data_IF_826528125191
#
_entry.id   IF_826528125191
#
_cell.length_a   1.000
_cell.length_b   1.000
_cell.length_c   1.000
_cell.angle_alpha   90.00
_cell.angle_beta   90.00
_cell.angle_gamma   90.00
#
_symmetry.space_group_name_H-M   'P 1'
#
loop_
_entity.id
_entity.type
_entity.pdbx_description
1 polymer ?
#
# COMPACT_ATOMS: atom_id res chain seq x y z
N UNK A 1 -23.61 5.66 1.69
CA UNK A 1 -22.24 5.12 2.23
C UNK A 1 -22.51 3.88 1.63
N UNK A 2 -23.21 2.76 1.31
CA UNK A 2 -23.01 1.83 1.30
C UNK A 2 -22.90 1.39 -0.44
N UNK A 3 -23.34 2.23 -1.19
CA UNK A 3 -23.18 2.61 -2.45
C UNK A 3 -21.73 2.80 -3.10
N UNK A 4 -21.19 3.96 -2.03
CA UNK A 4 -20.08 4.26 -2.03
C UNK A 4 -18.52 3.17 -1.87
N UNK A 5 -19.37 2.16 -0.88
CA UNK A 5 -18.49 1.20 -0.20
C UNK A 5 -18.25 0.08 -1.41
N UNK A 6 -19.83 -0.47 -2.09
CA UNK A 6 -19.78 -0.98 -3.04
C UNK A 6 -20.55 -0.93 -4.27
N UNK A 7 -19.97 -0.42 -4.93
CA UNK A 7 -20.27 0.53 -6.56
C UNK A 7 -20.81 -0.62 -7.51
N UNK A 8 -21.89 -0.56 -8.35
CA UNK A 8 -21.78 -1.22 -9.26
C UNK A 8 -20.78 -1.95 -10.56
N UNK A 9 -20.62 -3.01 -10.56
CA UNK A 9 -19.49 -3.53 -10.98
C UNK A 9 -18.52 -3.87 -10.47
N UNK A 10 -18.20 -3.89 -9.17
CA UNK A 10 -17.49 -4.44 -8.13
C UNK A 10 -18.15 -5.97 -8.31
N UNK A 11 -16.61 -7.11 -8.28
CA UNK A 11 -16.41 -8.07 -7.81
C UNK A 11 -16.91 -8.39 -6.49
N UNK A 12 -17.99 -9.68 -5.80
CA UNK A 12 -17.70 -10.37 -4.59
C UNK A 12 -17.38 -11.37 -4.86
N UNK A 13 -16.80 -12.70 -3.81
CA UNK A 13 -16.98 -13.80 -3.68
C UNK A 13 -17.38 -13.86 -1.87
N UNK A 14 -18.72 -14.96 -2.42
CA UNK A 14 -19.59 -15.61 -1.13
C UNK A 14 -18.59 -16.58 -0.40
N UNK A 15 -18.28 -16.02 0.93
CA UNK A 15 -17.76 -16.79 2.11
C UNK A 15 -18.80 -18.19 2.25
N UNK A 16 -20.16 -18.07 2.88
CA UNK A 16 -20.76 -18.96 3.15
C UNK A 16 -21.84 -19.51 2.40
N UNK A 17 -22.31 -20.52 2.05
CA UNK A 17 -23.29 -21.13 1.28
C UNK A 17 -24.58 -20.24 1.83
N UNK A 18 -25.61 -19.90 0.58
CA UNK A 18 -26.67 -18.96 1.31
C UNK A 18 -28.03 -20.30 1.58
N UNK A 19 -28.52 -20.11 2.79
CA UNK A 19 -29.42 -20.83 3.20
C UNK A 19 -30.39 -21.48 1.90
N UNK A 20 -30.53 -20.52 0.54
CA UNK A 20 -31.51 -20.94 -0.25
C UNK A 20 -30.92 -22.01 -1.07
N UNK A 21 -29.45 -22.40 -1.29
CA UNK A 21 -28.85 -23.28 -2.14
C UNK A 21 -28.23 -22.52 -3.46
N UNK A 22 -29.11 -21.46 -3.95
CA UNK A 22 -28.95 -20.89 -4.91
C UNK A 22 -27.41 -20.72 -4.71
N UNK A 23 -26.74 -19.94 -4.01
CA UNK A 23 -25.35 -19.31 -3.78
C UNK A 23 -24.54 -19.97 -2.70
N UNK A 24 -23.08 -20.96 -3.77
CA UNK A 24 -22.60 -21.75 -2.69
C UNK A 24 -21.23 -20.82 -2.35
N UNK A 25 -20.71 -21.47 -0.91
CA UNK A 25 -19.44 -20.78 -0.56
C UNK A 25 -18.55 -20.64 -1.72
N UNK A 26 -17.39 -19.88 -2.16
CA UNK A 26 -16.78 -19.80 -3.58
C UNK A 26 -17.32 -19.48 -4.16
N UNK A 27 -18.92 -19.33 -4.79
CA UNK A 27 -19.43 -18.64 -5.86
C UNK A 27 -19.39 -17.10 -6.06
N UNK A 28 -18.78 -16.76 -7.22
CA UNK A 28 -18.47 -15.02 -7.69
C UNK A 28 -19.77 -14.24 -8.00
N UNK A 29 -20.11 -13.02 -7.73
CA UNK A 29 -21.02 -12.13 -8.55
C UNK A 29 -20.20 -10.58 -8.96
N UNK A 30 -21.31 -10.10 -9.44
CA UNK A 30 -21.00 -8.95 -9.95
C UNK A 30 -22.50 -7.58 -9.08
N UNK A 31 -21.73 -7.03 -8.27
CA UNK A 31 -22.68 -5.80 -7.79
C UNK A 31 -23.65 -4.98 -9.00
N UNK A 32 -24.96 -5.45 -9.13
CA UNK A 32 -25.82 -4.55 -10.16
C UNK A 32 -26.37 -3.40 -9.05
N UNK A 33 -26.73 -3.21 -8.00
CA UNK A 33 -26.76 -1.62 -7.56
C UNK A 33 -26.81 -2.32 -5.80
N UNK A 34 -27.38 -0.94 -5.59
CA UNK A 34 -28.22 -1.35 -4.02
C UNK A 34 -29.56 -1.23 -3.69
N UNK A 35 -30.25 -1.77 -2.94
CA UNK A 35 -31.66 -1.69 -2.59
C UNK A 35 -31.26 -0.64 -1.60
N UNK A 36 -32.27 0.89 -2.12
CA UNK A 36 -32.25 1.81 -1.21
C UNK A 36 -33.53 1.33 0.12
N UNK A 37 -34.17 0.47 -0.41
CA UNK A 37 -35.52 0.95 1.25
C UNK A 37 -34.63 -0.29 2.18
N UNK A 38 -33.83 -1.28 1.93
CA UNK A 38 -33.67 -3.06 2.75
C UNK A 38 -31.84 -2.44 2.90
N UNK A 39 -31.40 -1.52 2.15
CA UNK A 39 -29.57 -1.75 2.52
C UNK A 39 -28.91 -2.83 1.88
N UNK A 40 -29.63 -3.91 0.88
CA UNK A 40 -29.16 -4.99 0.52
C UNK A 40 -28.13 -4.72 -0.69
N UNK A 41 -26.95 -5.42 -0.88
CA UNK A 41 -26.45 -5.80 -2.24
C UNK A 41 -27.04 -6.65 -2.88
N UNK A 42 -27.32 -5.90 -4.21
CA UNK A 42 -27.75 -6.47 -5.51
C UNK A 42 -27.15 -7.20 -6.30
N UNK A 43 -27.07 -8.39 -6.22
CA UNK A 43 -25.70 -9.37 -6.89
C UNK A 43 -26.35 -9.97 -7.95
N UNK A 44 -25.83 -10.34 -9.05
CA UNK A 44 -25.91 -11.16 -10.32
C UNK A 44 -24.39 -12.33 -10.27
N UNK A 45 -25.04 -13.26 -9.82
CA UNK A 45 -23.61 -14.69 -9.25
C UNK A 45 -23.58 -15.46 -10.81
N UNK A 46 -22.40 -15.11 -11.24
CA UNK A 46 -21.86 -15.97 -12.02
C UNK A 46 -22.26 -17.46 -12.45
N UNK A 47 -23.01 -17.89 -11.31
CA UNK A 47 -24.21 -19.64 -11.64
C UNK A 47 -25.05 -19.14 -12.30
N UNK A 48 -25.65 -18.07 -12.52
CA UNK A 48 -26.61 -17.29 -13.26
C UNK A 48 -28.02 -16.69 -12.26
N UNK A 49 -27.82 -17.33 -11.01
CA UNK A 49 -28.34 -16.76 -9.79
C UNK A 49 -29.09 -15.49 -9.59
N UNK A 50 -29.63 -14.90 -9.27
CA UNK A 50 -29.79 -13.30 -8.44
C UNK A 50 -30.33 -13.41 -7.44
N UNK A 51 -29.29 -13.22 -6.50
CA UNK A 51 -29.61 -12.79 -4.74
C UNK A 51 -28.97 -11.34 -4.36
N UNK A 52 -29.80 -11.00 -3.78
CA UNK A 52 -29.19 -9.65 -3.26
C UNK A 52 -28.34 -10.29 -1.53
N UNK A 53 -27.39 -9.56 -1.12
CA UNK A 53 -26.53 -9.87 0.11
C UNK A 53 -27.05 -8.31 1.16
N UNK A 54 -26.65 -8.97 2.17
CA UNK A 54 -27.08 -8.31 3.51
C UNK A 54 -26.14 -7.89 4.52
N UNK A 55 -24.89 -6.70 4.36
CA UNK A 55 -24.16 -6.32 4.89
C UNK A 55 -24.03 -6.81 6.90
N UNK A 56 -23.07 -7.94 7.40
CA UNK A 56 -23.07 -8.37 8.56
C UNK A 56 -23.70 -9.24 8.60
N UNK A 57 -24.83 -10.00 7.97
CA UNK A 57 -25.55 -10.63 8.12
C UNK A 57 -24.86 -12.12 6.99
N UNK A 58 -24.61 -11.39 5.95
CA UNK A 58 -23.99 -12.64 4.77
C UNK A 58 -22.60 -12.53 4.88
N UNK A 59 -22.28 -13.40 4.85
CA UNK A 59 -20.45 -13.67 4.75
C UNK A 59 -19.83 -13.70 2.95
N UNK A 60 -18.95 -12.58 3.49
CA UNK A 60 -18.53 -12.34 1.70
C UNK A 60 -17.30 -11.33 1.87
N UNK A 61 -16.60 -11.53 0.99
CA UNK A 61 -15.79 -10.65 0.78
C UNK A 61 -15.31 -10.02 -0.62
N UNK A 62 -14.94 -8.70 -0.74
CA UNK A 62 -14.56 -7.94 -2.01
C UNK A 62 -13.58 -8.55 -3.04
N UNK A 63 -13.54 -9.21 -4.54
CA UNK A 63 -12.33 -8.67 -5.14
C UNK A 63 -11.94 -7.78 -5.84
N UNK A 64 -10.64 -7.79 -5.43
CA UNK A 64 -10.24 -6.34 -6.17
C UNK A 64 -9.81 -6.74 -7.83
N UNK A 65 -11.06 -5.37 -9.07
CA UNK A 65 -10.31 -5.84 -10.21
C UNK A 65 -8.96 -5.84 -10.34
N UNK A 66 -8.42 -6.27 -11.37
CA UNK A 66 -7.13 -6.76 -11.50
C UNK A 66 -6.21 -5.46 -11.39
N UNK A 67 -7.23 -3.92 -12.09
CA UNK A 67 -6.83 -3.09 -11.85
C UNK A 67 -6.39 -2.00 -10.45
N UNK A 68 -6.99 -2.70 -9.44
CA UNK A 68 -7.28 -2.35 -8.37
C UNK A 68 -6.11 -3.24 -7.14
N UNK A 69 -5.90 -4.02 -7.71
CA UNK A 69 -4.88 -5.22 -7.51
C UNK A 69 -3.73 -4.67 -7.67
N UNK A 70 -3.38 -4.47 -8.97
CA UNK A 70 -2.10 -3.57 -9.39
C UNK A 70 -1.72 -2.74 -8.43
N UNK A 71 -2.58 -1.83 -8.55
CA UNK A 71 -2.67 0.16 -7.96
C UNK A 71 -2.28 -0.44 -6.58
N UNK A 72 -2.99 -1.10 -5.77
CA UNK A 72 -2.76 -1.15 -4.53
C UNK A 72 -1.96 -2.29 -3.80
N UNK A 73 -1.30 -3.36 -4.80
CA UNK A 73 -0.05 -4.09 -4.40
C UNK A 73 1.62 -2.75 -4.79
N UNK A 74 1.40 -2.43 -5.92
CA UNK A 74 2.60 -1.26 -6.23
C UNK A 74 2.10 -0.18 -5.01
N UNK A 75 0.90 0.92 -4.65
CA UNK A 75 0.69 1.36 -3.29
C UNK A 75 1.44 0.82 -2.16
N UNK A 76 1.07 0.02 -1.88
CA UNK A 76 1.45 -0.86 -1.10
C UNK A 76 3.32 -1.27 -1.44
N UNK A 77 3.64 -1.36 -1.51
CA UNK A 77 5.75 -1.64 -1.77
C UNK A 77 5.93 -0.28 -1.90
N UNK A 78 5.14 0.83 -2.52
CA UNK A 78 5.43 2.53 -2.33
C UNK A 78 5.71 2.67 -0.77
N UNK A 79 4.34 2.55 -0.16
CA UNK A 79 4.36 2.87 1.43
C UNK A 79 5.50 2.20 2.20
N UNK A 80 5.28 1.24 2.15
CA UNK A 80 6.68 0.13 2.65
C UNK A 80 8.13 1.10 2.39
N UNK A 81 8.36 1.22 1.12
CA UNK A 81 9.79 1.85 0.57
C UNK A 81 9.97 3.31 0.91
N UNK A 82 9.01 3.59 1.83
CA UNK A 82 8.93 5.32 2.37
C UNK A 82 9.06 5.45 3.81
N UNK A 83 8.69 4.47 4.73
CA UNK A 83 8.94 4.40 5.62
C UNK A 83 10.06 3.46 6.24
N UNK A 84 10.45 2.68 5.23
CA UNK A 84 12.00 2.52 4.98
C UNK A 84 13.06 4.06 5.32
N UNK A 85 12.82 4.29 3.88
CA UNK A 85 13.58 5.77 3.70
C UNK A 85 13.42 7.05 4.81
N UNK A 86 12.05 7.20 5.65
CA UNK A 86 11.82 8.15 6.47
C UNK A 86 12.87 7.75 8.46
N UNK A 87 13.24 6.27 8.33
CA UNK A 87 13.54 4.95 8.68
C UNK A 87 14.89 5.97 9.07
N UNK A 88 15.64 5.67 7.91
CA UNK A 88 16.77 6.05 7.55
C UNK A 88 17.43 7.10 7.82
N UNK A 89 15.95 8.17 7.21
CA UNK A 89 16.39 9.33 7.80
C UNK A 89 16.84 10.04 8.79
N UNK A 90 15.70 9.61 10.02
CA UNK A 90 15.27 9.51 11.55
C UNK A 90 17.16 9.43 12.01
N UNK A 91 17.32 7.72 11.87
CA UNK A 91 18.69 7.45 12.82
C UNK A 91 20.00 8.38 11.89
N UNK A 92 19.65 8.69 10.81
CA UNK A 92 20.80 9.42 10.15
C UNK A 92 20.94 10.96 10.52
N UNK A 93 19.30 11.90 11.24
CA UNK A 93 19.79 12.83 12.04
C UNK A 93 20.13 12.77 13.53
N UNK A 94 19.92 11.23 13.93
CA UNK A 94 20.49 10.89 15.35
C UNK A 94 22.31 10.24 15.47
N UNK A 95 22.40 10.68 14.05
CA UNK A 95 24.87 10.55 13.51
C UNK A 95 24.48 9.19 13.46
N UNK A 96 23.49 7.99 12.80
CA UNK A 96 23.91 7.08 11.84
C UNK A 96 24.74 7.38 10.69
N UNK A 97 25.60 7.15 10.31
CA UNK A 97 25.86 7.45 8.40
C UNK A 97 26.45 6.10 7.80
N UNK A 98 25.87 4.74 8.39
CA UNK A 98 26.00 3.88 7.86
C UNK A 98 25.07 2.72 8.03
N UNK A 99 23.96 2.07 7.21
CA UNK A 99 22.79 0.92 7.26
C UNK A 99 23.35 -0.01 6.33
N UNK A 100 22.83 -1.54 7.16
CA UNK A 100 22.71 -2.76 6.63
C UNK A 100 21.43 -2.38 5.80
N UNK A 101 21.24 -2.64 4.85
CA UNK A 101 19.83 -3.03 3.91
C UNK A 101 19.75 -4.54 4.29
N UNK A 102 20.16 -5.40 4.31
CA UNK A 102 19.23 -6.67 4.63
C UNK A 102 18.72 -6.57 5.71
N UNK A 103 19.24 -5.99 6.92
CA UNK A 103 18.88 -5.62 8.28
C UNK A 103 17.63 -5.05 8.32
N UNK A 104 17.60 -3.65 7.60
CA UNK A 104 16.55 -3.00 7.18
C UNK A 104 15.23 -3.55 6.76
N UNK A 105 15.87 -4.06 5.78
CA UNK A 105 14.37 -5.28 5.05
C UNK A 105 14.00 -6.38 5.70
N UNK A 106 14.68 -6.59 6.61
CA UNK A 106 14.23 -7.68 7.71
C UNK A 106 13.28 -7.26 8.59
N UNK A 107 13.68 -6.24 9.02
CA UNK A 107 13.31 -5.28 10.69
C UNK A 107 11.71 -4.63 9.95
N UNK A 108 11.46 -4.30 8.60
CA UNK A 108 10.35 -3.93 8.55
C UNK A 108 9.57 -4.86 7.74
N UNK A 109 9.58 -5.93 7.56
CA UNK A 109 9.11 -7.35 7.28
C UNK A 109 8.73 -7.06 5.82
N UNK A 110 9.90 -6.13 4.93
CA UNK A 110 9.94 -5.58 3.51
C UNK A 110 10.04 -6.51 2.54
N UNK A 111 10.78 -7.92 2.99
CA UNK A 111 11.30 -8.59 1.82
C UNK A 111 10.20 -9.48 1.46
N UNK A 112 8.99 -9.79 2.49
CA UNK A 112 8.00 -10.00 2.71
C UNK A 112 6.91 -9.83 1.63
N UNK A 113 6.94 -8.39 1.92
CA UNK A 113 6.09 -7.88 1.07
C UNK A 113 6.49 -7.40 -0.10
N UNK A 114 7.33 -6.94 -0.76
CA UNK A 114 8.21 -7.21 -1.81
C UNK A 114 7.99 -8.71 -2.29
N UNK A 115 7.80 -10.15 -2.14
CA UNK A 115 8.14 -11.27 -2.64
C UNK A 115 6.36 -11.37 -2.64
N UNK A 116 5.47 -11.24 -1.86
CA UNK A 116 3.92 -10.81 -2.07
C UNK A 116 3.44 -10.39 -2.96
N UNK A 117 3.81 -8.73 -3.20
CA UNK A 117 3.71 -7.62 -4.19
C UNK A 117 4.10 -8.56 -5.46
N UNK A 118 5.18 -8.98 -5.60
CA UNK A 118 5.63 -9.59 -7.35
C UNK A 118 4.99 -10.49 -7.23
N UNK A 119 4.31 -11.66 -6.54
CA UNK A 119 4.00 -12.90 -6.86
C UNK A 119 2.44 -12.05 -7.49
N UNK A 120 1.97 -10.92 -6.90
CA UNK A 120 0.93 -11.00 -7.36
C UNK A 120 0.56 -10.45 -8.49
N UNK A 121 2.05 -9.56 -8.84
CA UNK A 121 2.01 -8.70 -10.36
C UNK A 121 2.35 -9.63 -11.55
N UNK A 122 3.15 -10.92 -10.79
CA UNK A 122 3.35 -11.94 -11.87
C UNK A 122 2.24 -12.81 -12.49
N UNK A 123 1.27 -12.86 -11.45
CA UNK A 123 0.32 -13.61 -11.71
C UNK A 123 -1.16 -12.86 -12.45
N UNK A 124 -0.85 -11.76 -12.98
CA UNK A 124 -1.58 -10.99 -13.43
C UNK A 124 -1.48 -10.97 -15.29
N UNK A 125 -0.18 -11.52 -15.27
CA UNK A 125 0.50 -11.89 -16.68
C UNK A 125 -0.23 -12.63 -16.92
N UNK A 126 -1.39 -13.05 -18.52
CA UNK A 126 -1.86 -14.17 -18.70
C UNK A 126 -0.63 -15.44 -19.21
N UNK A 127 -1.31 -17.24 -19.17
CA UNK A 127 -0.36 -17.89 -19.03
C UNK A 127 0.75 -17.80 -17.71
N UNK A 128 0.38 -17.34 -16.29
CA UNK A 128 1.70 -17.74 -15.37
C UNK A 128 0.38 -17.56 -13.84
N UNK A 129 -0.55 -17.65 -14.22
CA UNK A 129 -1.94 -17.13 -12.77
C UNK A 129 -1.43 -17.94 -11.70
N UNK A 130 -0.43 -19.00 -11.93
CA UNK A 130 -0.38 -19.69 -10.69
C UNK A 130 1.10 -20.11 -10.34
N UNK A 131 1.93 -18.89 -10.99
CA UNK A 131 3.32 -19.03 -10.50
C UNK A 131 3.17 -18.22 -8.91
N UNK A 132 4.09 -18.62 -8.34
CA UNK A 132 4.32 -17.32 -6.91
C UNK A 132 6.37 -17.75 -6.98
N UNK A 133 6.07 -16.69 -6.97
CA UNK A 133 7.66 -16.34 -6.44
C UNK A 133 7.92 -16.49 -5.01
N UNK A 134 9.03 -16.93 -4.65
CA UNK A 134 9.53 -17.97 -3.11
C UNK A 134 10.83 -16.79 -2.80
N UNK A 135 11.57 -16.59 -3.72
CA UNK A 135 13.01 -16.24 -3.61
C UNK A 135 13.06 -15.17 -4.78
N UNK A 136 14.35 -13.97 -3.94
CA UNK A 136 14.93 -13.13 -5.00
C UNK A 136 16.31 -12.76 -4.62
N UNK A 137 17.20 -13.36 -5.21
CA UNK A 137 18.15 -13.07 -5.26
C UNK A 137 18.75 -11.45 -6.33
N UNK A 138 18.97 -9.96 -5.45
CA UNK A 138 18.96 -9.45 -6.49
C UNK A 138 21.11 -9.40 -6.33
N UNK A 139 21.83 -9.28 -6.81
CA UNK A 139 23.02 -9.25 -6.14
C UNK A 139 23.19 -7.24 -6.17
N UNK A 140 23.07 -7.10 -5.13
CA UNK A 140 23.40 -5.05 -4.74
C UNK A 140 24.19 -4.94 -3.61
N UNK A 141 24.92 -3.84 -3.38
CA UNK A 141 25.76 -3.24 -2.09
C UNK A 141 24.23 -2.87 -1.18
N UNK A 142 25.22 -4.50 0.15
CA UNK A 142 23.87 -4.41 0.59
C UNK A 142 24.25 -3.21 1.72
N UNK A 143 25.16 -2.09 2.45
CA UNK A 143 25.33 -1.10 2.88
C UNK A 143 25.33 0.00 2.17
N UNK A 144 24.44 0.89 2.82
CA UNK A 144 23.85 2.27 2.26
C UNK A 144 24.54 3.50 2.95
N UNK A 145 26.18 4.05 2.54
CA UNK A 145 26.34 4.96 3.47
C UNK A 145 25.70 6.73 3.07
N UNK A 146 25.74 7.36 4.26
CA UNK A 146 24.99 8.56 4.03
C UNK A 146 25.50 9.76 4.49
N UNK A 147 26.13 10.68 3.77
CA UNK A 147 26.78 11.47 4.15
C UNK A 147 26.14 13.09 4.59
N UNK A 148 26.11 13.35 5.67
CA UNK A 148 24.75 14.61 5.43
C UNK A 148 25.87 15.59 5.43
N UNK A 149 25.55 16.62 4.58
CA UNK A 149 25.99 18.08 4.43
C UNK A 149 24.94 18.90 5.83
N UNK A 150 25.88 18.97 6.70
CA UNK A 150 25.04 20.34 7.71
C UNK A 150 24.84 21.44 7.14
N UNK A 151 23.96 22.05 6.77
CA UNK A 151 24.51 23.34 6.12
C UNK A 151 25.08 24.45 7.75
N UNK A 152 25.90 25.03 6.63
CA UNK A 152 26.77 26.32 7.79
C UNK A 152 25.37 27.49 8.54
N UNK A 153 24.91 27.02 9.56
CA UNK A 153 24.27 28.11 10.30
C UNK A 153 25.28 28.37 10.90
N UNK A 154 26.51 29.55 10.18
CA UNK A 154 26.76 30.75 10.80
C UNK A 154 28.16 31.25 10.28
N UNK A 155 27.49 32.11 9.55
CA UNK A 155 28.58 33.63 9.32
C UNK A 155 27.39 34.89 8.84
N UNK A 156 26.83 35.23 10.03
CA UNK A 156 26.11 36.84 10.27
C UNK A 156 27.30 37.47 11.64
N UNK A 157 28.69 37.45 10.86
CA UNK A 157 29.42 38.49 11.61
C UNK A 157 28.68 39.74 12.10
N UNK A 158 28.80 40.20 13.68
CA UNK A 158 28.16 40.97 14.57
C UNK A 158 29.16 42.27 13.32
N UNK A 159 28.47 43.27 13.26
CA UNK A 159 28.98 44.65 12.62
C UNK A 159 28.13 45.45 13.71
N UNK A 160 28.85 45.47 14.96
CA UNK A 160 28.95 46.64 16.24
C UNK A 160 29.78 47.58 16.11
N UNK A 161 29.52 48.85 15.63
CA UNK A 161 30.58 49.56 16.39
C UNK A 161 32.03 50.13 16.04
N UNK A 162 32.40 50.65 14.78
CA UNK A 162 33.42 52.17 15.07
C UNK A 162 32.65 52.65 13.70
N UNK A 163 32.85 53.78 13.86
CA UNK A 163 32.38 55.29 13.31
C UNK A 163 31.48 56.43 13.88
N UNK A 164 31.48 56.67 15.09
CA UNK A 164 30.83 57.96 15.06
C UNK A 164 31.46 58.99 16.28
N UNK A 165 32.98 58.93 16.10
CA UNK A 165 34.04 60.02 16.79
C UNK A 165 35.13 60.28 15.51
N UNK A 166 34.50 61.56 14.58
CA UNK A 166 35.27 62.58 14.36
C UNK A 166 35.00 63.46 13.35
N UNK A 167 34.62 64.44 13.76
CA UNK A 167 34.12 65.86 13.01
C UNK A 167 33.13 66.59 13.55
N UNK A 168 33.34 67.42 14.25
CA UNK A 168 33.05 68.79 14.50
C UNK A 168 34.10 69.68 14.05
N UNK A 169 33.80 70.12 13.16
CA UNK A 169 35.13 72.04 12.55
C UNK A 169 33.99 72.51 11.83
#
# INVERSE_FOLDING_TARGET
MLQKKYPAGMRICCDISQETGSVKAGCQGTVIGIDKNNGQIMMYWDNGSFRSLTPGKDGFHTLLSEQEAEVSAEKRLHTKLLNVATDIAIRAEEGETSFDIDELLEEKDFRRELIDTLSEMVRSFPGVENAAVHDIGIPFQNTLDITATVPDEDQSESQDEIEQQDMSM
#
